data_IF_702078950160
#
_entry.id   IF_702078950160
#
_cell.length_a   1.000
_cell.length_b   1.000
_cell.length_c   1.000
_cell.angle_alpha   90.00
_cell.angle_beta   90.00
_cell.angle_gamma   90.00
#
_symmetry.space_group_name_H-M   'P 1'
#
loop_
_entity.id
_entity.type
_entity.pdbx_description
1 polymer ?
#
# COMPACT_ATOMS: atom_id res chain seq x y z
N UNK A 1 46.19 40.94 -36.99
CA UNK A 1 44.75 40.53 -36.66
C UNK A 1 44.72 39.26 -36.55
N UNK A 2 44.60 38.83 -35.14
CA UNK A 2 44.05 37.44 -34.79
C UNK A 2 42.43 37.55 -34.34
N UNK A 3 42.30 36.56 -34.92
CA UNK A 3 40.51 36.28 -35.24
C UNK A 3 40.69 35.69 -33.74
N UNK A 4 39.49 36.32 -32.39
CA UNK A 4 39.19 35.86 -31.68
C UNK A 4 37.74 34.79 -31.64
N UNK A 5 37.99 33.70 -32.41
CA UNK A 5 37.05 32.56 -32.25
C UNK A 5 36.49 32.21 -30.92
N UNK A 6 35.61 32.93 -30.60
CA UNK A 6 34.90 32.92 -29.20
C UNK A 6 34.33 31.75 -29.49
N UNK A 7 34.38 30.38 -29.18
CA UNK A 7 34.01 29.02 -28.48
C UNK A 7 32.73 29.35 -27.72
N UNK A 8 31.61 28.43 -28.41
CA UNK A 8 30.31 28.56 -27.47
C UNK A 8 30.23 27.56 -26.81
N UNK A 9 31.07 27.72 -25.22
CA UNK A 9 30.80 27.04 -24.79
C UNK A 9 29.75 27.79 -23.77
N UNK A 10 28.65 28.03 -23.87
CA UNK A 10 27.56 28.15 -23.32
C UNK A 10 26.44 27.21 -22.85
N UNK A 11 26.95 26.24 -22.19
CA UNK A 11 26.60 24.96 -21.57
C UNK A 11 25.03 25.93 -21.27
N UNK A 12 23.92 25.87 -21.70
CA UNK A 12 22.41 26.19 -20.92
C UNK A 12 22.54 25.03 -20.34
N UNK A 13 22.36 25.66 -18.90
CA UNK A 13 21.79 24.48 -17.40
C UNK A 13 20.71 24.54 -18.28
N UNK A 14 20.63 23.01 -18.96
CA UNK A 14 19.16 22.15 -19.00
C UNK A 14 18.30 22.81 -17.60
N UNK A 15 17.22 22.55 -17.93
CA UNK A 15 15.82 22.91 -17.00
C UNK A 15 15.76 21.63 -15.82
N UNK A 16 16.81 21.56 -14.81
CA UNK A 16 16.78 20.42 -14.15
C UNK A 16 16.06 20.67 -13.21
N UNK A 17 15.25 21.19 -12.82
CA UNK A 17 14.14 21.09 -11.91
C UNK A 17 14.17 20.15 -11.20
N UNK A 18 14.84 20.03 -9.80
CA UNK A 18 15.38 18.83 -8.83
C UNK A 18 13.95 18.93 -8.35
N UNK A 19 13.57 17.06 -8.19
CA UNK A 19 12.04 16.91 -7.95
C UNK A 19 12.32 17.71 -6.44
N UNK A 20 11.11 17.78 -5.71
CA UNK A 20 10.65 18.57 -4.30
C UNK A 20 11.50 17.43 -3.33
N UNK A 21 11.83 17.93 -2.09
CA UNK A 21 12.27 17.71 -1.12
C UNK A 21 10.89 16.31 -0.53
N UNK A 22 9.81 16.60 -0.76
CA UNK A 22 8.72 15.82 -0.47
C UNK A 22 8.40 14.36 -1.25
N UNK A 23 8.80 15.22 -2.36
CA UNK A 23 8.09 13.62 -3.77
C UNK A 23 9.74 12.19 -3.58
N UNK A 24 10.68 13.21 -3.52
CA UNK A 24 11.88 12.30 -2.86
C UNK A 24 11.92 11.50 -1.71
N UNK A 25 11.60 12.09 -0.70
CA UNK A 25 11.38 11.17 0.55
C UNK A 25 10.39 10.41 0.15
N UNK A 26 8.78 10.79 -0.61
CA UNK A 26 7.91 9.40 -0.73
C UNK A 26 8.28 8.05 -1.07
N UNK A 27 8.81 9.09 -2.27
CA UNK A 27 9.54 7.61 -2.86
C UNK A 27 11.06 6.90 -2.26
N UNK A 28 11.57 7.49 -2.00
CA UNK A 28 13.20 6.73 -0.45
C UNK A 28 12.04 5.75 0.21
N UNK A 29 10.85 6.35 0.83
CA UNK A 29 10.25 5.75 1.74
C UNK A 29 9.85 4.13 1.23
N UNK A 30 8.65 4.39 0.06
CA UNK A 30 8.68 3.57 -1.05
C UNK A 30 9.46 2.34 -1.32
N UNK A 31 10.45 2.45 -1.53
CA UNK A 31 11.77 2.10 -2.19
C UNK A 31 12.02 1.19 -0.84
N UNK A 32 12.14 1.54 0.39
CA UNK A 32 12.79 0.83 1.51
C UNK A 32 11.73 0.10 1.80
N UNK A 33 10.45 0.23 1.90
CA UNK A 33 9.44 -0.62 2.72
C UNK A 33 8.90 -1.73 1.18
N UNK A 34 9.40 -1.79 0.07
CA UNK A 34 9.44 -2.42 -1.15
C UNK A 34 10.19 -3.52 -0.63
N UNK A 35 11.50 -3.09 -0.32
CA UNK A 35 12.84 -4.11 -0.33
C UNK A 35 12.48 -4.88 1.14
N UNK A 36 11.81 -3.98 2.06
CA UNK A 36 11.24 -5.25 3.45
C UNK A 36 10.58 -5.91 3.04
N UNK A 37 9.20 -5.60 2.21
CA UNK A 37 8.75 -6.42 1.82
C UNK A 37 8.87 -7.92 0.91
N UNK A 38 10.02 -7.40 0.10
CA UNK A 38 10.90 -8.34 -0.79
C UNK A 38 11.54 -9.64 -0.05
N UNK A 39 11.83 -9.06 1.19
CA UNK A 39 12.99 -9.89 2.00
C UNK A 39 11.95 -10.82 2.56
N UNK A 40 11.03 -10.09 3.34
CA UNK A 40 9.63 -11.42 4.24
C UNK A 40 8.80 -11.97 2.89
N UNK A 41 8.17 -11.73 1.74
CA UNK A 41 8.21 -12.64 0.89
C UNK A 41 9.15 -13.85 0.09
N UNK A 42 10.43 -13.59 0.23
CA UNK A 42 11.31 -14.04 -0.18
C UNK A 42 11.66 -15.44 0.53
N UNK A 43 11.59 -15.19 2.18
CA UNK A 43 11.44 -15.70 3.28
C UNK A 43 10.38 -16.75 3.42
N UNK A 44 9.02 -16.29 2.64
CA UNK A 44 7.94 -16.97 2.94
C UNK A 44 8.06 -17.83 1.79
N UNK A 45 8.32 -17.72 0.36
CA UNK A 45 8.47 -18.58 -0.77
C UNK A 45 9.47 -19.55 -0.46
N UNK A 46 10.27 -19.10 0.19
CA UNK A 46 11.66 -20.13 0.50
C UNK A 46 10.99 -21.19 1.69
N UNK A 47 10.18 -21.27 2.49
CA UNK A 47 9.63 -22.04 3.65
C UNK A 47 8.40 -22.83 2.75
N UNK A 48 7.81 -22.39 2.00
CA UNK A 48 6.81 -23.26 1.27
C UNK A 48 6.81 -24.62 1.27
N UNK A 49 5.69 -25.14 1.97
CA UNK A 49 6.14 -26.75 1.93
C UNK A 49 6.84 -27.73 2.94
N UNK A 50 7.69 -26.47 3.69
CA UNK A 50 8.64 -27.35 4.80
C UNK A 50 7.97 -27.35 6.11
N UNK A 51 7.13 -27.06 6.02
CA UNK A 51 6.23 -27.35 7.71
C UNK A 51 5.51 -28.99 7.72
N UNK A 52 6.64 -29.35 8.66
CA UNK A 52 6.55 -30.64 8.99
C UNK A 52 4.99 -31.29 9.59
N UNK A 53 4.44 -30.47 10.53
CA UNK A 53 3.53 -30.77 10.91
C UNK A 53 2.51 -29.28 11.37
N UNK A 54 1.36 -30.21 11.89
CA UNK A 54 0.43 -29.37 11.94
C UNK A 54 -0.80 -28.64 10.54
N UNK A 55 -1.52 -27.89 10.57
CA UNK A 55 -2.45 -27.81 9.66
C UNK A 55 -1.62 -26.96 8.23
N UNK A 56 -1.80 -27.45 7.48
CA UNK A 56 -1.55 -26.83 6.02
C UNK A 56 -1.89 -25.64 5.13
N UNK A 57 -1.45 -24.88 4.56
CA UNK A 57 -2.33 -23.81 3.18
C UNK A 57 -3.26 -24.18 3.28
N UNK A 58 -3.34 -25.40 2.32
CA UNK A 58 -4.69 -25.78 1.70
C UNK A 58 -5.75 -26.51 2.18
N UNK A 59 -5.28 -26.64 3.87
CA UNK A 59 -6.56 -27.15 4.84
C UNK A 59 -7.35 -25.95 5.63
N UNK A 60 -6.76 -24.87 5.18
CA UNK A 60 -7.11 -23.69 6.25
C UNK A 60 -7.55 -22.25 5.79
N UNK A 61 -6.37 -21.65 4.48
CA UNK A 61 -6.49 -20.97 4.40
C UNK A 61 -7.58 -20.91 3.01
N UNK A 62 -8.96 -19.95 3.38
CA UNK A 62 -10.02 -19.81 2.28
C UNK A 62 -9.73 -18.24 1.26
N UNK A 63 -9.58 -18.24 0.14
CA UNK A 63 -9.27 -16.85 -0.60
C UNK A 63 -10.05 -15.96 -0.45
N UNK A 64 -9.56 -15.00 -0.01
CA UNK A 64 -10.25 -13.69 0.46
C UNK A 64 -10.68 -13.17 -0.88
N UNK A 65 -11.24 -12.91 -1.49
CA UNK A 65 -11.71 -12.77 -3.02
C UNK A 65 -12.30 -11.46 -2.91
N UNK A 66 -13.31 -11.34 -1.53
CA UNK A 66 -14.54 -10.89 -1.57
C UNK A 66 -13.69 -9.41 -1.33
N UNK A 67 -12.62 -9.50 -0.29
CA UNK A 67 -11.90 -8.19 0.49
C UNK A 67 -10.65 -7.67 -0.20
N UNK A 68 -10.18 -8.79 -1.07
CA UNK A 68 -9.04 -8.32 -2.14
C UNK A 68 -10.29 -7.27 -3.07
N UNK A 69 -10.97 -7.79 -4.12
CA UNK A 69 -11.89 -7.03 -4.75
C UNK A 69 -12.08 -5.51 -4.27
N UNK A 70 -12.70 -5.44 -2.54
CA UNK A 70 -12.89 -4.36 -1.92
C UNK A 70 -11.22 -3.70 -1.87
N UNK A 71 -10.31 -3.87 -1.47
CA UNK A 71 -9.43 -3.21 -1.58
C UNK A 71 -8.49 -2.92 -2.53
N UNK A 72 -8.71 -3.42 -3.33
CA UNK A 72 -8.29 -2.84 -5.18
C UNK A 72 -9.33 -1.83 -5.78
N UNK A 73 -10.52 -2.41 -5.10
CA UNK A 73 -11.89 -1.12 -5.95
C UNK A 73 -11.14 0.30 -5.09
N UNK A 74 -10.91 0.32 -4.02
CA UNK A 74 -10.21 1.25 -2.77
C UNK A 74 -9.31 2.09 -3.69
N UNK A 75 -7.94 1.48 -4.82
CA UNK A 75 -7.05 2.15 -5.51
C UNK A 75 -8.06 3.29 -6.67
N UNK A 76 -9.25 2.67 -6.84
CA UNK A 76 -10.23 3.14 -7.94
C UNK A 76 -10.48 4.90 -7.52
N UNK A 77 -11.31 4.47 -6.66
CA UNK A 77 -12.03 5.36 -5.47
C UNK A 77 -10.84 6.79 -5.11
N UNK A 78 -9.89 6.25 -4.57
CA UNK A 78 -8.85 7.45 -3.96
C UNK A 78 -8.32 7.97 -5.30
N UNK A 79 -8.01 7.70 -6.83
CA UNK A 79 -8.21 8.47 -7.60
C UNK A 79 -9.40 9.54 -7.98
N UNK A 80 -10.29 8.50 -8.15
CA UNK A 80 -11.39 9.90 -8.18
C UNK A 80 -11.68 10.79 -7.38
N UNK A 81 -11.15 10.84 -5.93
CA UNK A 81 -11.17 11.51 -4.93
C UNK A 81 -10.08 12.21 -5.57
N UNK A 82 -9.31 12.07 -5.69
CA UNK A 82 -7.71 13.06 -6.09
C UNK A 82 -8.58 14.26 -7.78
N UNK A 83 -9.44 13.20 -8.43
CA UNK A 83 -9.25 14.05 -9.67
C UNK A 83 -10.66 15.27 -9.31
N UNK A 84 -11.88 14.57 -8.30
CA UNK A 84 -12.85 15.63 -7.93
C UNK A 84 -11.71 17.42 -7.09
N UNK A 85 -10.86 16.50 -6.07
CA UNK A 85 -9.90 17.77 -5.54
C UNK A 85 -9.53 18.91 -6.52
N UNK A 86 -8.64 18.05 -7.87
CA UNK A 86 -8.39 18.84 -8.99
C UNK A 86 -9.39 19.71 -9.86
N UNK A 87 -10.34 19.22 -9.37
CA UNK A 87 -11.82 20.27 -10.38
C UNK A 87 -12.57 20.78 -8.87
N UNK A 88 -11.73 21.36 -7.68
CA UNK A 88 -12.42 22.37 -6.91
C UNK A 88 -13.67 21.50 -6.17
N UNK A 89 -14.15 20.33 -6.51
CA UNK A 89 -15.55 20.04 -5.91
C UNK A 89 -15.29 18.87 -4.69
N UNK A 90 -15.24 19.43 -3.53
CA UNK A 90 -14.86 19.00 -2.54
C UNK A 90 -15.80 18.20 -1.67
N UNK A 91 -17.00 18.54 -2.16
CA UNK A 91 -18.11 17.40 -1.72
C UNK A 91 -17.91 15.85 -2.23
N UNK A 92 -17.39 15.88 -3.84
CA UNK A 92 -17.30 14.91 -4.62
C UNK A 92 -16.00 14.29 -3.69
N UNK A 93 -14.84 15.38 -3.60
CA UNK A 93 -13.65 14.75 -2.70
C UNK A 93 -13.72 13.55 -2.11
N UNK A 94 -14.59 14.44 -0.88
CA UNK A 94 -14.89 13.78 0.71
C UNK A 94 -15.44 12.63 0.49
N UNK A 95 -16.64 12.31 -0.33
CA UNK A 95 -17.30 10.83 -0.71
C UNK A 95 -16.50 10.09 -1.25
N UNK A 96 -15.54 10.73 -1.96
CA UNK A 96 -15.29 9.36 -2.88
C UNK A 96 -13.76 8.99 -2.04
N UNK A 97 -12.91 9.96 -1.17
CA UNK A 97 -11.92 9.68 0.26
C UNK A 97 -12.84 8.78 1.45
N UNK A 98 -13.71 9.24 1.67
CA UNK A 98 -14.55 8.16 2.48
C UNK A 98 -15.20 6.70 2.03
N UNK A 99 -15.44 6.57 0.71
CA UNK A 99 -16.01 5.39 0.13
C UNK A 99 -13.73 4.65 0.26
N UNK A 100 -13.09 5.26 0.21
CA UNK A 100 -11.56 4.54 0.41
C UNK A 100 -11.57 4.23 1.65
N UNK A 101 -12.06 4.79 2.24
CA UNK A 101 -11.48 4.34 3.93
C UNK A 101 -12.69 2.99 4.65
N UNK A 102 -13.90 3.28 4.23
CA UNK A 102 -14.86 1.79 4.12
C UNK A 102 -14.71 0.91 3.45
N UNK A 103 -13.87 0.63 2.45
CA UNK A 103 -13.08 -0.58 1.36
C UNK A 103 -11.89 -1.26 2.14
N UNK A 104 -11.23 0.13 2.88
CA UNK A 104 -9.70 -0.28 2.87
C UNK A 104 -10.14 -0.89 5.00
N UNK A 105 -11.35 -0.10 5.62
CA UNK A 105 -11.83 -0.63 6.46
C UNK A 105 -12.92 -2.12 6.98
N UNK A 106 -12.99 -2.30 5.60
CA UNK A 106 -14.02 -3.57 5.22
C UNK A 106 -13.02 -4.53 5.74
N UNK A 107 -12.16 -4.62 4.06
CA UNK A 107 -10.77 -5.24 4.21
C UNK A 107 -10.09 -5.78 5.43
N UNK A 108 -9.98 -4.60 6.00
CA UNK A 108 -9.15 -4.87 7.55
C UNK A 108 -9.97 -5.73 8.34
N UNK A 109 -11.49 -5.79 8.49
CA UNK A 109 -12.07 -6.61 9.39
C UNK A 109 -11.97 -7.75 8.39
N UNK A 110 -12.29 -8.09 7.52
CA UNK A 110 -12.51 -9.19 7.02
C UNK A 110 -11.05 -10.31 7.51
N UNK A 111 -9.86 -9.56 7.18
CA UNK A 111 -8.53 -10.07 7.99
C UNK A 111 -8.52 -10.36 9.23
N UNK A 112 -9.30 -9.50 9.65
CA UNK A 112 -8.83 -9.82 11.22
C UNK A 112 -10.17 -10.89 11.69
N UNK A 113 -11.40 -10.46 10.85
CA UNK A 113 -12.30 -12.67 11.45
C UNK A 113 -11.42 -13.65 10.53
N UNK A 114 -11.05 -13.53 9.49
CA UNK A 114 -9.96 -14.40 8.98
C UNK A 114 -8.98 -15.44 10.07
N UNK A 115 -7.89 -14.22 10.23
CA UNK A 115 -6.88 -14.66 11.94
C UNK A 115 -7.93 -15.11 13.15
N UNK A 116 -9.05 -14.48 13.51
CA UNK A 116 -9.80 -15.09 14.96
C UNK A 116 -10.61 -16.41 14.41
N UNK A 117 -10.60 -16.63 12.93
CA UNK A 117 -10.93 -18.00 12.40
C UNK A 117 -9.75 -18.92 12.77
N UNK A 118 -8.88 -18.48 11.77
CA UNK A 118 -7.53 -19.36 11.82
C UNK A 118 -6.95 -19.70 13.30
N UNK A 119 -7.31 -19.10 14.21
CA UNK A 119 -6.57 -19.06 15.71
C UNK A 119 -7.51 -19.97 16.53
N UNK A 120 -8.71 -19.90 16.50
CA UNK A 120 -9.77 -20.55 17.18
C UNK A 120 -10.19 -22.04 16.49
N UNK A 121 -10.38 -21.97 15.16
CA UNK A 121 -11.22 -23.41 15.03
C UNK A 121 -9.91 -24.39 14.46
N UNK A 122 -8.74 -23.61 13.54
CA UNK A 122 -7.61 -24.31 13.10
C UNK A 122 -6.53 -24.43 13.87
N UNK A 123 -6.59 -23.61 15.16
CA UNK A 123 -5.31 -23.57 16.30
C UNK A 123 -4.15 -23.27 15.83
N UNK A 124 -3.88 -22.21 14.70
CA UNK A 124 -3.14 -21.68 13.81
C UNK A 124 -2.31 -20.47 14.31
N UNK A 125 -1.67 -20.56 15.05
CA UNK A 125 -1.23 -19.52 15.90
C UNK A 125 0.61 -19.39 14.97
N UNK A 126 1.24 -17.89 15.44
CA UNK A 126 2.75 -17.78 14.82
C UNK A 126 3.57 -18.78 15.14
N UNK A 127 3.80 -19.46 16.34
CA UNK A 127 4.35 -20.42 17.40
C UNK A 127 3.79 -21.77 16.43
N UNK A 128 2.77 -22.01 15.92
CA UNK A 128 2.42 -23.78 15.76
C UNK A 128 3.42 -24.24 14.44
N UNK A 129 3.77 -23.48 13.60
CA UNK A 129 4.54 -24.10 12.59
C UNK A 129 4.98 -23.29 12.06
N UNK A 130 6.28 -23.51 10.94
CA UNK A 130 6.81 -23.02 10.09
C UNK A 130 5.81 -22.37 9.01
N UNK A 131 4.93 -22.58 8.80
CA UNK A 131 3.69 -21.79 8.01
C UNK A 131 3.20 -20.84 8.63
N UNK A 132 2.91 -20.68 10.22
CA UNK A 132 1.74 -20.15 10.67
C UNK A 132 2.54 -19.09 10.65
N UNK A 133 3.95 -19.44 11.23
CA UNK A 133 5.19 -18.25 11.34
C UNK A 133 5.31 -17.47 10.41
N UNK A 134 5.53 -17.77 8.82
CA UNK A 134 5.52 -17.30 7.37
C UNK A 134 4.44 -15.89 7.42
N UNK A 135 3.81 -16.86 7.23
CA UNK A 135 1.86 -16.63 7.22
C UNK A 135 1.83 -15.44 7.98
N UNK A 136 1.63 -15.36 9.21
CA UNK A 136 1.56 -14.19 10.04
C UNK A 136 2.33 -13.29 9.84
N UNK A 137 3.57 -13.70 9.96
CA UNK A 137 4.59 -12.58 9.59
C UNK A 137 4.13 -11.46 8.44
N UNK A 138 4.23 -12.80 7.31
CA UNK A 138 4.14 -11.25 5.97
C UNK A 138 2.82 -10.80 5.98
N UNK A 139 1.49 -11.60 6.05
CA UNK A 139 0.06 -11.08 6.37
C UNK A 139 0.18 -9.90 7.26
N UNK A 140 1.10 -9.93 8.57
CA UNK A 140 0.58 -8.72 9.31
C UNK A 140 1.57 -7.87 9.33
N UNK A 141 2.80 -8.10 8.62
CA UNK A 141 3.21 -6.92 8.44
C UNK A 141 2.68 -5.86 7.17
N UNK A 142 1.88 -6.24 6.16
CA UNK A 142 1.28 -5.69 5.22
C UNK A 142 0.17 -5.31 6.04
N UNK A 143 -0.60 -6.10 6.83
CA UNK A 143 -1.69 -5.30 7.65
C UNK A 143 -1.54 -4.33 8.77
N UNK A 144 -0.53 -4.22 9.12
CA UNK A 144 0.23 -3.01 9.68
C UNK A 144 0.11 -1.97 8.87
N UNK A 145 0.57 -2.13 7.57
CA UNK A 145 0.85 -0.50 6.35
C UNK A 145 -0.74 -0.36 6.44
N UNK A 146 -1.39 -1.06 5.69
CA UNK A 146 -2.73 -0.81 5.90
C UNK A 146 -3.15 0.18 7.37
N UNK A 147 -3.24 -0.56 8.34
CA UNK A 147 -3.26 0.82 9.27
C UNK A 147 -2.99 2.03 9.29
N UNK A 148 -1.65 1.87 9.14
CA UNK A 148 -0.92 3.20 8.82
C UNK A 148 -1.67 3.66 7.46
N UNK A 149 -2.00 3.15 6.73
CA UNK A 149 -2.75 4.07 5.33
C UNK A 149 -3.98 4.72 5.96
N UNK A 150 -4.97 3.77 6.49
CA UNK A 150 -6.08 4.18 7.03
C UNK A 150 -6.02 4.98 7.93
N UNK A 151 -5.17 5.27 8.85
CA UNK A 151 -4.65 6.45 9.99
C UNK A 151 -4.30 7.99 8.69
N UNK A 152 -3.83 7.68 7.51
CA UNK A 152 -3.38 8.63 7.13
C UNK A 152 -4.54 9.04 5.88
N UNK A 153 -5.53 8.06 5.96
CA UNK A 153 -6.30 8.33 4.99
C UNK A 153 -7.76 9.14 6.14
N UNK A 154 -7.50 8.88 7.09
CA UNK A 154 -8.63 8.99 8.35
C UNK A 154 -8.24 10.55 8.69
N UNK A 155 -7.03 10.73 8.46
CA UNK A 155 -6.32 12.43 8.92
C UNK A 155 -6.62 13.35 8.01
N UNK A 156 -6.39 13.35 6.39
CA UNK A 156 -6.80 14.07 5.83
C UNK A 156 -8.56 14.15 5.35
N UNK A 157 -9.16 13.14 5.75
CA UNK A 157 -10.44 13.19 5.68
C UNK A 157 -11.51 14.51 6.58
N UNK A 158 -10.23 14.19 7.94
CA UNK A 158 -10.84 14.71 9.06
C UNK A 158 -10.60 16.21 8.56
N UNK A 159 -8.76 16.77 8.22
CA UNK A 159 -8.87 17.93 8.00
C UNK A 159 -9.48 18.37 6.69
N UNK A 160 -9.62 17.68 5.52
CA UNK A 160 -11.09 18.35 4.56
C UNK A 160 -12.10 19.00 5.08
N UNK A 161 -12.93 18.03 6.03
CA UNK A 161 -14.14 18.32 6.77
C UNK A 161 -14.21 19.53 7.17
N UNK A 162 -13.02 20.13 8.25
CA UNK A 162 -12.63 20.94 8.69
C UNK A 162 -12.38 22.56 7.63
N UNK A 163 -12.13 22.15 6.67
CA UNK A 163 -11.47 23.03 5.73
C UNK A 163 -10.60 23.41 5.39
N UNK A 164 -9.52 22.68 5.83
CA UNK A 164 -7.80 22.91 5.77
C UNK A 164 -7.51 22.27 4.38
N UNK A 165 -8.53 21.61 3.84
CA UNK A 165 -8.12 20.79 2.53
C UNK A 165 -8.47 21.63 1.07
N UNK A 166 -7.61 22.64 0.55
CA UNK A 166 -7.39 23.03 -0.86
C UNK A 166 -7.10 22.40 -2.21
N UNK A 167 -7.62 22.89 -3.11
CA UNK A 167 -6.23 22.47 -4.54
C UNK A 167 -5.32 22.97 -4.06
N UNK A 168 -4.45 23.69 -3.53
CA UNK A 168 -3.48 24.01 -2.81
C UNK A 168 -2.34 23.40 -2.15
N UNK A 169 -3.11 22.03 -2.12
CA UNK A 169 -2.63 21.02 -1.35
C UNK A 169 -2.53 19.91 -1.87
N UNK A 170 -2.64 19.74 -3.27
CA UNK A 170 -2.99 18.26 -3.78
C UNK A 170 -1.78 17.83 -3.71
N UNK A 171 -0.50 18.33 -3.77
CA UNK A 171 0.90 17.67 -3.42
C UNK A 171 0.61 16.39 -2.25
N UNK A 172 0.57 17.23 -1.49
CA UNK A 172 0.10 16.32 0.13
C UNK A 172 -0.73 14.89 -0.21
N UNK A 173 -1.81 15.20 -0.27
CA UNK A 173 -2.45 14.47 -0.67
C UNK A 173 -2.30 13.18 -1.37
N UNK A 174 -1.44 13.74 -2.47
CA UNK A 174 -1.02 12.56 -3.31
C UNK A 174 -0.05 11.86 -3.30
N UNK A 175 1.05 12.28 -2.15
CA UNK A 175 1.69 11.66 -1.43
C UNK A 175 1.29 10.53 -0.26
N UNK A 176 0.04 10.99 -0.11
CA UNK A 176 -0.95 9.93 0.81
C UNK A 176 -1.35 8.51 -0.20
N UNK A 177 -1.59 8.87 -1.54
CA UNK A 177 -2.28 8.29 -2.61
C UNK A 177 -1.70 6.83 -2.96
N UNK A 178 0.07 7.85 -3.51
CA UNK A 178 1.09 6.98 -3.56
C UNK A 178 1.82 6.09 -2.90
N UNK A 179 1.74 6.56 -1.05
CA UNK A 179 1.31 5.62 -0.56
C UNK A 179 0.59 4.19 -0.49
N UNK A 180 -0.73 4.16 -0.37
CA UNK A 180 -2.14 3.60 -0.62
C UNK A 180 -1.71 2.97 -1.40
N UNK A 181 -1.68 3.32 -2.72
CA UNK A 181 -1.20 2.43 -4.18
C UNK A 181 -0.41 1.53 -4.05
N UNK A 182 0.79 2.09 -3.49
CA UNK A 182 2.02 0.96 -3.13
C UNK A 182 1.56 -0.33 -1.91
N UNK A 183 0.78 0.41 -1.15
CA UNK A 183 0.08 -0.62 -0.12
C UNK A 183 -0.72 -1.94 -0.78
N UNK A 184 -1.72 -1.22 -2.17
CA UNK A 184 -2.09 -1.84 -2.73
C UNK A 184 -1.61 -3.13 -3.95
N UNK A 185 -0.61 -2.45 -4.18
CA UNK A 185 0.96 -3.28 -5.11
C UNK A 185 1.12 -4.48 -4.40
N UNK A 186 1.32 -4.02 -3.02
CA UNK A 186 2.32 -5.08 -2.17
C UNK A 186 0.74 -6.20 -1.93
N UNK A 187 -0.17 -5.93 -1.57
CA UNK A 187 -1.35 -6.76 -1.15
C UNK A 187 -1.40 -7.87 -2.63
N UNK A 188 -1.45 -7.48 -3.90
CA UNK A 188 -1.26 -8.20 -5.21
C UNK A 188 -0.20 -9.38 -5.23
N UNK A 189 0.76 -8.70 -4.60
CA UNK A 189 2.33 -9.96 -4.26
C UNK A 189 1.77 -10.52 -3.20
N UNK A 190 1.52 -10.39 -2.12
CA UNK A 190 1.29 -11.30 -1.10
C UNK A 190 -0.26 -12.08 -1.19
N UNK A 191 -1.33 -11.78 -2.05
CA UNK A 191 -2.27 -12.73 -2.05
C UNK A 191 -1.70 -13.87 -3.21
N UNK A 192 -1.18 -13.26 -4.19
CA UNK A 192 -0.69 -14.60 -5.39
C UNK A 192 0.68 -14.96 -4.61
N UNK A 193 1.67 -14.70 -3.51
CA UNK A 193 2.10 -15.78 -3.25
C UNK A 193 1.91 -16.19 -2.31
N UNK A 194 0.56 -15.82 -1.40
CA UNK A 194 0.28 -16.72 -0.29
C UNK A 194 -1.53 -17.61 -0.57
N UNK A 195 -1.74 -17.39 -1.80
CA UNK A 195 -3.35 -17.80 -1.70
C UNK A 195 -3.20 -18.32 -2.93
N UNK A 196 -2.21 -18.49 -4.05
CA UNK A 196 -1.88 -19.04 -5.38
C UNK A 196 -0.84 -20.05 -5.86
N UNK A 197 0.00 -19.46 -5.01
CA UNK A 197 1.47 -19.83 -4.68
C UNK A 197 1.45 -21.38 -3.98
N UNK A 198 1.42 -20.55 -2.57
CA UNK A 198 1.58 -21.14 -1.44
C UNK A 198 0.29 -22.20 -0.98
N UNK A 199 -0.77 -22.13 -1.59
CA UNK A 199 -1.85 -23.12 -1.25
C UNK A 199 -1.70 -24.57 -2.32
#
# INVERSE_FOLDING_TARGET
MINDASLPLAFEPGDWSLPSARKVAIVSLILTEATLFSIVVAAYVFYIGKSLTGPTPREVLETPIISTICLLGSSVTIMLAERALRRENQGRFQLWWMITILLAAFFLGATALEWHRLITVHHLTIRTNLFGTTFYSLVGLHASHVIVGLCLLTLVLVSSLRGLVTAKQHERIQMVSWYWHFVDAVWVVVFTVVYVIGR
#
